data_IF_598068521600
#
_entry.id   IF_598068521600
#
_cell.length_a   1.000
_cell.length_b   1.000
_cell.length_c   1.000
_cell.angle_alpha   90.00
_cell.angle_beta   90.00
_cell.angle_gamma   90.00
#
_symmetry.space_group_name_H-M   'P 1'
#
loop_
_entity.id
_entity.type
_entity.pdbx_description
1 polymer ?
#
# COMPACT_ATOMS: atom_id res chain seq x y z
N UNK A 1 11.52 -70.09 -65.29
CA UNK A 1 11.64 -68.54 -64.69
C UNK A 1 10.79 -68.80 -63.18
N UNK A 2 11.42 -68.41 -62.07
CA UNK A 2 10.90 -68.75 -60.34
C UNK A 2 11.63 -67.46 -60.18
N UNK A 3 10.01 -66.98 -60.13
CA UNK A 3 10.35 -65.48 -59.06
C UNK A 3 9.39 -65.46 -57.66
N UNK A 4 10.46 -65.61 -56.90
CA UNK A 4 9.59 -65.40 -55.27
C UNK A 4 9.32 -64.87 -55.19
N UNK A 5 8.40 -64.60 -54.27
CA UNK A 5 7.54 -63.61 -53.39
C UNK A 5 8.00 -63.87 -51.41
N UNK A 6 8.65 -62.68 -51.65
CA UNK A 6 9.00 -62.90 -50.07
C UNK A 6 8.01 -62.30 -49.07
N UNK A 7 7.82 -62.60 -47.90
CA UNK A 7 6.66 -62.59 -47.06
C UNK A 7 7.64 -61.55 -45.90
N UNK A 8 7.27 -60.44 -46.43
CA UNK A 8 7.98 -58.91 -45.32
C UNK A 8 7.43 -57.90 -45.33
N UNK A 9 5.86 -57.49 -44.46
CA UNK A 9 5.46 -56.29 -44.66
C UNK A 9 4.12 -55.98 -43.39
N UNK A 10 4.23 -57.20 -42.51
CA UNK A 10 2.93 -56.88 -41.61
C UNK A 10 3.38 -56.51 -40.12
N UNK A 11 4.22 -56.97 -39.91
CA UNK A 11 4.04 -57.47 -38.43
C UNK A 11 4.94 -56.29 -37.64
N UNK A 12 5.42 -55.12 -37.99
CA UNK A 12 6.85 -53.74 -37.78
C UNK A 12 5.06 -52.44 -37.00
N UNK A 13 3.91 -52.81 -37.50
CA UNK A 13 3.58 -51.16 -37.31
C UNK A 13 2.02 -51.56 -36.38
N UNK A 14 1.75 -52.78 -36.14
CA UNK A 14 1.21 -53.15 -35.16
C UNK A 14 1.70 -52.59 -33.38
N UNK A 15 2.73 -53.69 -33.55
CA UNK A 15 3.75 -53.38 -32.07
C UNK A 15 4.69 -52.43 -31.83
N UNK A 16 4.72 -51.39 -32.91
CA UNK A 16 4.88 -50.10 -32.61
C UNK A 16 3.84 -49.06 -31.98
N UNK A 17 2.31 -48.86 -32.52
CA UNK A 17 1.49 -48.38 -32.04
C UNK A 17 0.98 -48.95 -30.73
N UNK A 18 0.92 -50.20 -30.26
CA UNK A 18 0.85 -50.25 -28.46
C UNK A 18 1.71 -49.36 -27.96
N UNK A 19 3.16 -49.59 -27.93
CA UNK A 19 3.94 -48.34 -27.39
C UNK A 19 3.53 -47.29 -27.27
N UNK A 20 3.35 -46.48 -28.07
CA UNK A 20 3.15 -45.21 -28.50
C UNK A 20 1.65 -44.64 -27.98
N UNK A 21 0.51 -45.66 -27.77
CA UNK A 21 -0.82 -45.35 -26.51
C UNK A 21 -0.56 -45.89 -25.42
N UNK A 22 0.50 -46.89 -24.66
CA UNK A 22 1.48 -46.89 -23.79
C UNK A 22 1.55 -45.33 -22.67
N UNK A 23 2.02 -45.11 -23.61
CA UNK A 23 2.82 -43.83 -23.42
C UNK A 23 2.37 -42.44 -23.26
N UNK A 24 0.82 -42.61 -23.74
CA UNK A 24 -0.03 -41.66 -24.06
C UNK A 24 -1.13 -41.68 -23.05
N UNK A 25 -1.31 -42.89 -22.64
CA UNK A 25 -2.52 -43.09 -21.46
C UNK A 25 -1.78 -42.86 -20.23
N UNK A 26 -0.50 -43.36 -20.21
CA UNK A 26 0.52 -43.26 -18.84
C UNK A 26 0.75 -42.37 -17.87
N UNK A 27 0.43 -40.93 -18.65
CA UNK A 27 0.53 -39.55 -18.49
C UNK A 27 -0.83 -39.36 -17.98
N UNK A 28 -1.93 -39.91 -17.41
CA UNK A 28 -3.18 -39.26 -17.06
C UNK A 28 -3.96 -39.44 -15.91
N UNK A 29 -2.50 -38.83 -14.88
CA UNK A 29 -3.01 -38.88 -13.26
C UNK A 29 -1.92 -37.93 -12.60
N UNK A 30 -1.62 -36.82 -13.52
CA UNK A 30 -0.70 -36.05 -12.60
C UNK A 30 -1.18 -34.90 -13.59
N UNK A 31 -2.78 -34.81 -13.38
CA UNK A 31 -3.43 -33.51 -13.92
C UNK A 31 -2.88 -32.87 -12.19
N UNK A 32 -2.37 -31.87 -12.69
CA UNK A 32 -2.24 -30.88 -11.30
C UNK A 32 -3.30 -30.71 -10.68
N UNK A 33 -2.88 -31.12 -9.34
CA UNK A 33 -3.65 -30.22 -8.14
C UNK A 33 -2.70 -28.89 -8.56
N UNK A 34 -3.76 -28.53 -9.81
CA UNK A 34 -3.91 -26.52 -9.51
C UNK A 34 -4.33 -26.51 -8.26
N UNK A 35 -3.60 -26.27 -7.60
CA UNK A 35 -3.94 -25.44 -5.98
C UNK A 35 -4.75 -24.18 -6.96
N UNK A 36 -6.10 -25.01 -6.98
CA UNK A 36 -6.94 -23.70 -6.85
C UNK A 36 -7.09 -23.33 -5.17
N UNK A 37 -6.47 -22.08 -4.61
CA UNK A 37 -6.56 -21.42 -3.61
C UNK A 37 -8.02 -21.43 -3.04
N UNK A 38 -8.89 -22.59 -1.91
CA UNK A 38 -9.91 -22.45 -1.86
C UNK A 38 -10.40 -21.05 -1.45
N UNK A 39 -11.01 -20.64 -2.73
CA UNK A 39 -11.95 -18.92 -2.64
C UNK A 39 -12.86 -19.17 -1.19
N UNK A 40 -12.75 -20.06 -0.72
CA UNK A 40 -13.06 -19.65 0.65
C UNK A 40 -12.22 -18.14 0.79
N UNK A 41 -12.26 -17.36 0.10
CA UNK A 41 -12.27 -15.67 0.53
C UNK A 41 -12.94 -15.70 1.91
N UNK A 42 -12.29 -16.38 2.81
CA UNK A 42 -11.74 -15.25 4.13
C UNK A 42 -12.09 -13.58 3.33
N UNK A 43 -13.21 -13.24 2.81
CA UNK A 43 -13.71 -11.61 3.44
C UNK A 43 -13.08 -12.03 4.94
N UNK A 44 -11.58 -11.72 5.02
CA UNK A 44 -11.28 -11.03 6.19
C UNK A 44 -11.93 -10.10 5.70
N UNK A 45 -13.29 -9.80 6.46
CA UNK A 45 -13.97 -8.14 6.88
C UNK A 45 -12.46 -7.95 7.98
N UNK A 46 -12.03 -7.06 7.23
CA UNK A 46 -10.59 -6.68 7.85
C UNK A 46 -11.63 -6.12 9.19
N UNK A 47 -11.04 -6.70 10.38
CA UNK A 47 -12.21 -6.27 11.65
C UNK A 47 -12.09 -5.19 11.58
N UNK A 48 -13.31 -4.19 11.96
CA UNK A 48 -13.16 -2.53 12.34
C UNK A 48 -12.34 -2.15 12.05
N UNK A 49 -11.75 -1.93 10.38
CA UNK A 49 -11.71 0.09 10.19
C UNK A 49 -13.03 0.82 10.82
N UNK A 50 -13.42 0.68 11.89
CA UNK A 50 -13.54 1.37 13.05
C UNK A 50 -12.74 2.78 13.12
N UNK A 51 -12.47 3.65 11.83
CA UNK A 51 -12.13 4.84 11.98
C UNK A 51 -12.44 5.05 13.38
N UNK A 52 -11.53 5.01 14.29
CA UNK A 52 -12.15 6.50 15.43
C UNK A 52 -11.24 7.33 15.30
N UNK A 53 -12.28 8.18 14.65
CA UNK A 53 -11.98 9.45 14.32
C UNK A 53 -10.98 10.19 15.62
N UNK A 54 -11.42 9.88 16.40
CA UNK A 54 -11.03 10.77 17.84
C UNK A 54 -9.50 9.75 18.34
N UNK A 55 -9.21 8.62 17.79
CA UNK A 55 -8.00 8.31 18.00
C UNK A 55 -6.77 8.81 16.87
N UNK A 56 -7.14 9.71 15.84
CA UNK A 56 -6.68 10.40 14.46
C UNK A 56 -6.35 12.24 15.59
N UNK A 57 -6.50 12.48 16.64
CA UNK A 57 -6.46 13.46 17.07
C UNK A 57 -4.83 13.73 17.94
N UNK A 58 -4.42 14.68 16.68
CA UNK A 58 -2.65 14.62 16.70
C UNK A 58 -2.55 16.01 16.83
N UNK A 59 -1.55 15.85 17.46
CA UNK A 59 -0.75 17.53 17.84
C UNK A 59 -0.74 18.15 16.71
N UNK A 60 -0.16 17.74 15.82
CA UNK A 60 0.01 18.64 14.38
C UNK A 60 -1.28 19.01 14.07
N UNK A 61 -2.58 18.09 13.99
CA UNK A 61 -3.79 18.75 13.86
C UNK A 61 -4.55 19.76 14.55
N UNK A 62 -3.99 19.41 15.74
CA UNK A 62 -4.31 20.82 17.07
C UNK A 62 -3.42 22.13 16.77
N UNK A 63 -2.36 21.86 15.86
CA UNK A 63 -1.52 23.20 15.59
C UNK A 63 -1.77 23.87 14.44
N UNK A 64 -2.54 22.61 13.63
CA UNK A 64 -3.08 22.96 12.18
C UNK A 64 -4.13 24.23 12.08
N UNK A 65 -4.93 23.46 13.12
CA UNK A 65 -6.46 24.60 13.39
C UNK A 65 -5.72 25.56 14.65
N UNK A 66 -4.76 25.74 15.01
CA UNK A 66 -3.87 26.67 16.06
C UNK A 66 -3.71 28.17 14.89
N UNK A 67 -2.30 27.76 13.88
CA UNK A 67 -2.15 28.21 12.94
C UNK A 67 -2.95 28.85 12.20
N UNK A 68 -4.12 28.67 11.44
CA UNK A 68 -5.25 29.43 11.27
C UNK A 68 -5.96 29.76 12.09
N UNK A 69 -6.08 30.14 13.06
CA UNK A 69 -6.29 30.66 14.34
C UNK A 69 -5.63 32.28 14.42
N UNK A 70 -4.19 31.75 14.93
CA UNK A 70 -3.33 32.36 15.22
C UNK A 70 -2.93 33.39 14.02
N UNK A 71 -2.57 33.48 12.77
CA UNK A 71 -2.33 34.12 11.70
C UNK A 71 -3.58 35.33 11.29
N UNK A 72 -4.69 35.23 11.39
CA UNK A 72 -5.46 36.24 11.26
C UNK A 72 -5.74 37.08 12.34
N UNK A 73 -5.10 36.79 13.93
CA UNK A 73 -5.41 37.58 14.81
C UNK A 73 -3.79 38.24 14.72
N UNK A 74 -3.06 37.63 13.98
CA UNK A 74 -1.45 38.43 14.16
C UNK A 74 -1.89 39.42 13.00
N UNK A 75 -2.49 39.32 11.91
CA UNK A 75 -2.51 40.36 10.67
C UNK A 75 -3.77 41.68 11.33
N UNK A 76 -5.09 41.44 12.14
CA UNK A 76 -5.23 42.16 12.53
C UNK A 76 -4.82 43.38 13.68
N UNK A 77 -3.67 42.56 14.33
CA UNK A 77 -2.84 43.49 15.08
C UNK A 77 -1.44 43.95 14.68
N UNK A 78 -1.41 43.73 13.71
CA UNK A 78 -0.13 44.10 12.75
C UNK A 78 1.27 43.59 13.27
N UNK A 79 1.34 42.83 13.89
CA UNK A 79 2.12 41.65 14.50
C UNK A 79 3.10 40.99 13.68
N UNK A 80 2.64 41.25 12.28
CA UNK A 80 2.92 39.76 11.79
C UNK A 80 4.41 39.56 11.33
N UNK A 81 5.21 38.44 11.82
CA UNK A 81 6.38 38.64 11.36
C UNK A 81 7.33 38.86 10.09
N UNK A 82 6.01 38.56 9.45
CA UNK A 82 6.44 38.96 7.80
C UNK A 82 6.10 40.90 6.92
N UNK A 83 7.39 41.15 6.25
CA UNK A 83 7.38 42.12 5.30
C UNK A 83 6.32 42.46 4.88
N UNK A 84 5.43 41.13 4.29
CA UNK A 84 4.57 41.88 2.99
C UNK A 84 3.46 40.46 3.37
N UNK A 85 2.12 41.17 3.59
CA UNK A 85 1.05 39.90 3.61
C UNK A 85 0.63 38.88 2.77
N UNK A 86 1.29 38.71 1.36
CA UNK A 86 1.15 37.88 0.83
C UNK A 86 2.38 36.66 1.08
N UNK A 87 3.62 37.23 1.52
CA UNK A 87 4.29 36.42 1.64
C UNK A 87 4.42 35.46 3.23
N UNK A 88 3.32 36.32 4.09
CA UNK A 88 2.87 35.41 5.10
C UNK A 88 1.87 34.74 4.52
N UNK A 89 1.16 34.84 3.97
CA UNK A 89 0.10 34.17 3.48
C UNK A 89 0.54 33.00 2.66
N UNK A 90 1.78 33.29 2.05
CA UNK A 90 1.99 31.93 1.34
C UNK A 90 2.75 31.38 2.29
N UNK A 91 3.60 31.83 3.00
CA UNK A 91 4.26 30.70 4.32
C UNK A 91 3.31 29.84 5.05
N UNK A 92 2.35 30.52 5.57
CA UNK A 92 0.85 30.12 6.21
C UNK A 92 0.44 28.79 5.18
N UNK A 93 0.12 29.32 3.82
CA UNK A 93 -0.32 27.58 3.34
C UNK A 93 0.49 26.68 3.31
N UNK A 94 1.93 26.89 3.13
CA UNK A 94 3.08 26.29 2.86
C UNK A 94 3.21 25.55 4.15
N UNK A 95 3.02 25.64 5.39
CA UNK A 95 3.58 25.15 6.36
C UNK A 95 2.46 24.65 6.96
N UNK A 96 0.98 24.78 6.55
CA UNK A 96 0.19 23.83 6.62
C UNK A 96 -0.43 22.51 5.79
N UNK A 97 0.58 22.48 4.62
CA UNK A 97 0.54 21.88 3.77
C UNK A 97 1.70 20.81 4.52
N UNK A 98 2.48 21.18 4.84
CA UNK A 98 3.56 20.21 5.21
C UNK A 98 3.46 19.80 6.61
N UNK A 99 3.08 20.73 7.31
CA UNK A 99 1.98 19.96 8.67
C UNK A 99 1.30 18.69 8.23
N UNK A 100 0.47 18.69 7.52
CA UNK A 100 -0.76 17.33 7.17
C UNK A 100 0.22 16.41 6.32
N UNK A 101 1.53 16.77 6.08
CA UNK A 101 1.91 15.41 5.02
C UNK A 101 2.95 15.03 6.08
N UNK A 102 3.38 15.81 6.94
CA UNK A 102 4.13 15.45 8.09
C UNK A 102 3.28 14.23 9.22
N UNK A 103 2.32 14.55 9.25
CA UNK A 103 1.11 13.51 9.97
C UNK A 103 1.13 12.56 9.50
N UNK A 104 0.57 13.07 8.24
CA UNK A 104 0.25 11.84 7.54
C UNK A 104 1.83 10.58 7.30
N UNK A 105 2.70 11.09 7.02
CA UNK A 105 4.01 10.03 7.06
C UNK A 105 4.30 9.71 8.00
N UNK A 106 4.71 10.54 9.42
CA UNK A 106 4.91 9.81 10.42
C UNK A 106 3.56 8.64 11.15
N UNK A 107 2.32 8.81 10.97
CA UNK A 107 1.22 8.18 11.11
C UNK A 107 1.65 6.77 10.21
N UNK A 108 1.93 6.59 9.03
CA UNK A 108 2.24 5.75 7.88
C UNK A 108 3.25 5.13 8.09
N UNK A 109 4.01 5.98 8.84
CA UNK A 109 5.90 5.27 9.77
C UNK A 109 5.85 4.37 10.55
N UNK A 110 5.16 4.46 11.13
CA UNK A 110 4.87 4.35 12.82
C UNK A 110 3.45 2.73 12.78
N UNK A 111 2.54 3.09 10.94
CA UNK A 111 1.59 1.86 11.32
C UNK A 111 0.38 2.42 12.29
N UNK A 112 0.45 3.47 13.12
CA UNK A 112 -0.86 3.61 14.28
C UNK A 112 0.12 2.63 15.39
N UNK A 113 0.79 1.73 15.37
CA UNK A 113 0.98 0.87 16.74
C UNK A 113 1.86 1.34 17.87
N UNK A 114 2.18 3.14 17.61
CA UNK A 114 3.25 3.47 18.38
C UNK A 114 2.88 5.12 19.03
N UNK A 115 1.40 5.16 19.23
CA UNK A 115 0.44 6.75 19.11
C UNK A 115 1.34 7.61 20.22
N UNK A 116 1.96 6.89 21.31
CA UNK A 116 2.50 7.96 22.55
C UNK A 116 4.04 8.31 21.68
N UNK A 117 4.56 7.79 20.44
CA UNK A 117 5.70 8.00 20.41
C UNK A 117 5.49 8.99 18.94
N UNK A 118 4.79 8.95 18.52
CA UNK A 118 4.11 9.70 17.04
C UNK A 118 4.20 10.94 18.04
N UNK A 119 3.25 11.14 19.04
CA UNK A 119 2.35 11.91 19.88
C UNK A 119 4.19 13.14 20.26
N UNK A 120 4.77 12.48 20.68
CA UNK A 120 5.86 13.30 21.41
C UNK A 120 6.86 14.12 20.15
N UNK A 121 7.03 13.19 19.19
CA UNK A 121 7.84 14.12 17.88
C UNK A 121 7.21 14.91 17.18
N UNK A 122 5.34 14.73 17.27
CA UNK A 122 4.53 15.66 16.84
C UNK A 122 4.85 16.96 17.27
N UNK A 123 4.57 16.89 18.98
CA UNK A 123 4.74 17.69 19.82
C UNK A 123 5.73 18.13 19.64
N UNK A 124 6.80 17.68 19.91
CA UNK A 124 8.46 18.35 19.73
C UNK A 124 8.57 19.55 18.38
N UNK A 125 8.16 18.55 16.73
CA UNK A 125 7.84 19.52 15.71
C UNK A 125 6.82 20.63 15.81
N UNK A 126 5.60 20.48 16.58
CA UNK A 126 4.60 21.63 16.60
C UNK A 126 5.39 22.66 17.74
N UNK A 127 6.05 22.55 18.65
CA UNK A 127 6.51 23.40 19.65
C UNK A 127 8.14 24.15 18.91
N UNK A 128 8.57 23.47 17.97
CA UNK A 128 9.34 24.10 17.22
C UNK A 128 9.31 25.03 16.03
N UNK A 129 7.99 24.44 15.16
CA UNK A 129 7.39 25.33 14.39
C UNK A 129 6.66 27.10 15.11
N UNK A 130 6.08 26.49 16.00
CA UNK A 130 5.68 27.52 16.95
C UNK A 130 6.70 28.53 16.99
N UNK A 131 7.73 27.94 17.82
CA UNK A 131 8.79 28.96 18.37
C UNK A 131 9.60 30.04 17.37
N UNK A 132 9.69 29.55 15.87
CA UNK A 132 9.76 30.33 15.13
C UNK A 132 8.96 31.50 13.95
N UNK A 133 7.63 31.27 14.70
CA UNK A 133 6.52 31.97 14.08
C UNK A 133 6.13 32.42 15.13
N UNK A 134 6.32 33.04 16.03
CA UNK A 134 6.26 34.24 17.12
C UNK A 134 7.71 34.52 17.38
#
# INVERSE_FOLDING_TARGET
MILMHSPFSKSFTEQQRDRIFEKLHGTKTRVANIYIPNQKTAATRNPGYSANLAKRISPFLLLTGLLILVYPFLLVLGKTPFHSEWWGFGALMLTLIYVVLFDFAIWNYFKGKKVNRIWIIELILATAILYFLL
#
